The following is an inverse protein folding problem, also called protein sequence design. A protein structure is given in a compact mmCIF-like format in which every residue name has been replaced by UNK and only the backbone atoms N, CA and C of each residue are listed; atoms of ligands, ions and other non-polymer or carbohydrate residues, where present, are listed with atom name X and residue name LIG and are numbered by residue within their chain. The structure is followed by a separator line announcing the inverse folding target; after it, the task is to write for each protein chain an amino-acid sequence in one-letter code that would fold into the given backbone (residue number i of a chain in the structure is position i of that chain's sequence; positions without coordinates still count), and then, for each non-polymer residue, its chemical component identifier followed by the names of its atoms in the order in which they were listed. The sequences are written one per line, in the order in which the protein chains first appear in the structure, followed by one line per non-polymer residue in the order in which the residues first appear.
data_IF_646485375169
#
_entry.id   IF_646485375169
#
_cell.length_a   1.000
_cell.length_b   1.000
_cell.length_c   1.000
_cell.angle_alpha   90.00
_cell.angle_beta   90.00
_cell.angle_gamma   90.00
#
_symmetry.space_group_name_H-M   'P 1'
#
loop_
_entity.id
_entity.type
_entity.pdbx_description
1 polymer ?
#
# COMPACT_ATOMS: atom_id res chain seq x y z
N UNK A 1 -5.93 -2.26 -2.71
CA UNK A 1 -7.45 -1.38 -2.11
C UNK A 1 -7.93 -0.57 -3.67
N UNK A 2 -9.02 -1.03 -3.52
CA UNK A 2 -10.00 0.38 -5.26
C UNK A 2 -10.38 1.28 -4.17
N UNK A 3 -9.63 2.74 -4.61
CA UNK A 3 -10.65 3.83 -3.28
C UNK A 3 -11.94 4.34 -4.32
N UNK A 4 -13.07 4.91 -3.54
CA UNK A 4 -13.88 5.76 -4.22
C UNK A 4 -13.49 6.84 -4.73
N UNK A 5 -12.83 7.67 -4.72
CA UNK A 5 -11.87 9.06 -5.20
C UNK A 5 -10.85 9.14 -6.48
N UNK A 6 -10.45 7.93 -6.43
CA UNK A 6 -9.67 7.08 -7.42
C UNK A 6 -9.74 6.38 -7.98
N UNK A 7 -9.55 6.30 -9.72
CA UNK A 7 -9.48 4.92 -10.51
C UNK A 7 -8.33 4.18 -10.06
N UNK A 8 -8.53 2.69 -10.74
CA UNK A 8 -7.87 1.44 -9.87
C UNK A 8 -7.37 0.89 -8.43
N UNK A 9 -6.57 0.11 -8.48
CA UNK A 9 -5.85 -0.55 -7.42
C UNK A 9 -4.82 -0.06 -7.18
N UNK A 10 -4.66 -0.33 -5.77
CA UNK A 10 -3.42 0.37 -5.09
C UNK A 10 -3.08 -0.65 -4.07
N UNK A 11 -1.69 -0.31 -3.31
CA UNK A 11 -1.67 -1.01 -2.43
C UNK A 11 -2.03 -0.09 -1.22
N UNK A 12 -2.24 -0.83 -0.05
CA UNK A 12 -2.50 0.01 1.51
C UNK A 12 -1.43 0.97 1.68
N UNK A 13 -2.66 2.08 2.04
CA UNK A 13 -1.70 3.29 2.44
C UNK A 13 -2.11 4.57 2.47
N UNK A 14 -1.33 6.02 3.01
CA UNK A 14 -1.83 6.70 3.43
C UNK A 14 -0.97 7.91 4.07
N UNK A 15 -1.34 8.79 4.58
CA UNK A 15 -0.18 10.11 4.71
C UNK A 15 -0.21 9.69 6.41
N UNK A 16 1.50 10.01 6.86
CA UNK A 16 1.84 10.41 8.14
C UNK A 16 1.69 11.39 8.51
N UNK A 17 0.48 11.44 9.65
CA UNK A 17 -0.29 12.79 10.56
C UNK A 17 0.92 13.30 11.11
N UNK A 18 0.74 14.65 11.37
CA UNK A 18 2.10 15.36 12.51
C UNK A 18 1.68 14.53 13.73
N UNK A 19 2.98 14.17 13.93
CA UNK A 19 3.29 13.77 15.54
C UNK A 19 3.16 11.83 15.31
N UNK A 20 2.74 11.32 14.46
CA UNK A 20 2.79 10.16 13.90
C UNK A 20 4.35 9.62 13.09
N UNK A 21 5.07 8.67 13.82
CA UNK A 21 5.72 7.81 13.53
C UNK A 21 5.42 7.13 12.16
N UNK A 22 6.40 6.42 10.90
CA UNK A 22 5.98 5.96 10.01
C UNK A 22 5.26 4.23 10.15
N UNK A 23 5.51 4.10 11.35
CA UNK A 23 5.09 2.38 11.93
C UNK A 23 3.77 2.73 12.08
N UNK A 24 3.53 3.77 12.95
CA UNK A 24 2.35 3.88 13.75
C UNK A 24 0.96 4.46 12.37
N UNK A 25 1.84 5.01 11.52
CA UNK A 25 0.88 5.36 10.24
C UNK A 25 0.71 3.94 9.44
N UNK A 26 1.93 2.95 9.21
CA UNK A 26 0.97 1.90 8.32
C UNK A 26 0.20 1.39 9.33
N UNK A 27 0.57 0.96 11.00
CA UNK A 27 -0.49 0.23 11.73
C UNK A 27 -1.96 0.91 11.83
N UNK A 28 -2.16 2.31 11.27
CA UNK A 28 -3.62 2.97 10.94
C UNK A 28 -3.61 2.20 9.71
N UNK A 29 -3.24 2.77 8.82
CA UNK A 29 -3.49 2.44 7.47
C UNK A 29 -4.18 0.78 7.06
N UNK A 30 -3.26 0.30 7.42
CA UNK A 30 -3.57 -1.61 7.12
C UNK A 30 -4.99 -1.88 7.97
N UNK A 31 -5.09 -1.35 9.24
CA UNK A 31 -6.41 -1.29 9.56
C UNK A 31 -7.59 -0.67 9.42
N UNK A 32 -7.53 0.34 9.35
CA UNK A 32 -8.21 1.27 8.57
C UNK A 32 -9.12 0.86 6.89
N UNK A 33 -8.06 0.11 6.07
CA UNK A 33 -8.48 0.02 4.55
C UNK A 33 -8.46 -1.23 4.49
N UNK A 34 -7.97 -2.02 5.30
CA UNK A 34 -8.36 -3.72 5.19
C UNK A 34 -8.67 -4.18 6.45
N UNK A 35 -9.13 -3.61 7.52
CA UNK A 35 -9.05 -4.63 8.63
C UNK A 35 -8.04 -5.40 8.88
N UNK A 36 -6.85 -5.26 8.49
CA UNK A 36 -5.46 -6.39 9.09
C UNK A 36 -4.64 -5.73 10.03
N UNK A 37 -4.24 -6.84 10.65
CA UNK A 37 -3.08 -6.38 11.60
C UNK A 37 -2.13 -7.14 11.40
N UNK A 38 -1.33 -6.33 11.64
CA UNK A 38 0.83 -7.38 11.54
C UNK A 38 0.50 -8.39 12.28
N UNK A 39 1.25 -9.47 11.52
CA UNK A 39 1.29 -10.89 12.35
C UNK A 39 2.71 -11.35 11.91
N UNK A 40 3.67 -10.08 11.43
CA UNK A 40 5.25 -9.99 11.58
C UNK A 40 5.92 -8.33 11.85
N UNK A 41 7.01 -8.21 12.23
CA UNK A 41 7.53 -6.92 12.19
C UNK A 41 7.49 -6.60 10.60
N UNK A 42 7.28 -5.24 10.55
CA UNK A 42 7.05 -4.54 9.78
C UNK A 42 8.57 -4.51 8.90
N UNK A 43 9.08 -4.53 7.90
CA UNK A 43 10.12 -4.67 7.07
C UNK A 43 10.33 -3.48 6.28
N UNK A 44 10.84 -2.09 6.55
CA UNK A 44 11.31 -1.20 5.59
C UNK A 44 11.97 -1.67 3.79
N UNK A 45 11.38 -1.68 2.96
CA UNK A 45 11.78 -2.65 1.44
C UNK A 45 12.31 -1.07 0.75
N UNK A 46 12.02 -0.44 0.77
CA UNK A 46 12.50 1.07 0.39
C UNK A 46 11.59 2.14 0.34
N UNK A 47 12.46 3.57 0.06
CA UNK A 47 12.25 4.84 0.45
C UNK A 47 12.23 5.58 -1.25
N UNK A 48 10.76 5.65 -1.81
CA UNK A 48 10.98 6.55 -3.13
C UNK A 48 10.58 7.51 -2.91
N UNK A 49 11.23 8.96 -3.51
CA UNK A 49 10.81 9.59 -3.40
C UNK A 49 9.37 9.92 -4.67
N UNK A 50 8.16 10.74 -4.67
CA UNK A 50 7.00 10.60 -5.33
C UNK A 50 6.68 12.27 -5.63
N UNK A 51 7.53 11.72 -6.63
CA UNK A 51 6.94 13.51 -7.62
C UNK A 51 5.60 13.85 -7.97
N UNK A 52 4.65 12.78 -8.58
CA UNK A 52 3.56 12.93 -8.87
C UNK A 52 2.05 13.47 -7.48
N UNK A 53 2.43 13.21 -6.40
CA UNK A 53 1.90 14.07 -5.31
C UNK A 53 2.30 15.30 -4.56
N UNK A 54 2.94 15.49 -4.34
CA UNK A 54 3.94 16.74 -4.15
C UNK A 54 5.92 16.77 -4.84
N UNK A 55 6.48 17.54 -4.97
CA UNK A 55 7.79 17.43 -5.45
C UNK A 55 8.76 17.17 -4.06
N UNK A 56 8.25 16.75 -2.98
CA UNK A 56 8.80 16.62 -2.06
C UNK A 56 8.52 15.09 -1.14
N UNK A 57 7.37 14.46 -1.36
CA UNK A 57 6.86 13.32 -0.75
C UNK A 57 8.21 12.33 -1.07
N UNK A 58 8.18 11.76 0.50
CA UNK A 58 8.69 10.44 0.29
C UNK A 58 7.42 9.54 0.90
N UNK A 59 7.94 8.01 0.01
CA UNK A 59 6.73 7.14 0.25
C UNK A 59 7.72 6.02 0.78
N UNK A 60 7.40 5.45 1.80
CA UNK A 60 8.61 4.61 2.55
C UNK A 60 7.64 3.30 2.52
N UNK A 61 7.82 2.55 2.04
CA UNK A 61 6.58 0.98 1.58
C UNK A 61 7.74 0.34 2.19
N UNK A 62 6.49 -0.61 3.19
CA UNK A 62 7.18 -1.88 3.86
C UNK A 62 6.43 -2.86 3.76
N UNK A 63 7.17 -4.04 3.87
CA UNK A 63 7.02 -5.71 3.60
C UNK A 63 6.29 -6.40 5.19
N UNK A 64 5.36 -6.69 5.22
CA UNK A 64 5.09 -7.84 6.15
C UNK A 64 4.22 -8.94 6.19
N UNK A 65 3.62 -9.43 7.20
CA UNK A 65 2.68 -10.34 7.28
C UNK A 65 1.84 -9.93 7.85
N UNK A 66 0.35 -10.70 7.36
CA UNK A 66 -0.68 -10.33 8.10
C UNK A 66 -2.19 -10.60 8.18
N UNK A 67 -2.78 -10.74 9.49
CA UNK A 67 -3.79 -11.06 9.54
C UNK A 67 -5.40 -10.08 9.18
N UNK A 68 -6.28 -10.57 8.68
CA UNK A 68 -7.14 -9.96 8.60
C UNK A 68 -8.08 -10.12 9.68
N UNK A 69 -8.65 -9.66 10.07
CA UNK A 69 -9.31 -9.46 11.42
C UNK A 69 -10.60 -9.94 11.20
N UNK A 70 -11.53 -9.22 10.03
CA UNK A 70 -13.03 -9.01 10.04
C UNK A 70 -12.74 -8.59 8.22
N UNK A 71 -13.72 -9.18 7.33
CA UNK A 71 -13.95 -8.75 5.99
C UNK A 71 -14.26 -7.06 5.57
N UNK A 72 -13.27 -6.48 5.23
CA UNK A 72 -13.50 -4.96 4.99
C UNK A 72 -14.51 -4.60 3.82
N UNK A 73 -15.95 -4.56 4.38
CA UNK A 73 -16.70 -4.06 3.59
C UNK A 73 -16.57 -2.33 2.90
N UNK A 74 -16.76 -2.02 2.25
CA UNK A 74 -16.86 -1.21 1.28
C UNK A 74 -17.41 0.28 2.10
N UNK A 75 -17.16 0.96 1.84
CA UNK A 75 -17.54 2.61 2.75
C UNK A 75 -17.50 3.75 2.05
N UNK A 76 -17.10 5.29 2.50
CA UNK A 76 -17.14 5.88 1.82
C UNK A 76 -15.63 6.32 1.04
N UNK A 77 -14.57 5.45 1.39
CA UNK A 77 -12.92 5.76 1.12
C UNK A 77 -12.39 4.73 0.70
N UNK A 78 -13.06 3.34 1.17
CA UNK A 78 -12.85 2.24 0.49
C UNK A 78 -13.64 1.78 -0.50
N UNK A 79 -13.96 1.46 -1.98
CA UNK A 79 -15.13 0.79 -2.78
C UNK A 79 -14.99 -1.02 -2.41
N UNK A 80 -13.61 -1.09 -2.72
CA UNK A 80 -13.41 -2.63 -3.02
C UNK A 80 -12.18 -2.74 -2.31
N UNK A 81 -11.93 -3.86 -1.68
CA UNK A 81 -10.59 -4.80 -0.90
C UNK A 81 -10.24 -6.20 -1.31
N UNK A 82 -9.15 -6.77 -1.74
CA UNK A 82 -9.23 -8.11 -1.72
C UNK A 82 -7.72 -8.48 -1.75
N UNK A 83 -7.40 -9.85 -1.70
CA UNK A 83 -5.96 -10.34 -1.36
C UNK A 83 -6.11 -10.90 -3.14
N UNK A 84 -4.63 -10.72 -3.79
CA UNK A 84 -4.56 -11.66 -4.78
C UNK A 84 -3.36 -12.06 -4.96
N UNK A 85 -3.18 -13.11 -5.96
CA UNK A 85 -1.72 -13.81 -6.14
C UNK A 85 -1.26 -13.08 -7.21
N UNK A 86 -0.07 -12.41 -7.40
CA UNK A 86 0.76 -12.00 -8.43
C UNK A 86 0.63 -12.20 -9.34
N UNK A 87 0.66 -13.53 -9.63
CA UNK A 87 0.25 -13.84 -11.07
C UNK A 87 -1.55 -13.29 -11.39
N UNK A 88 -2.30 -13.07 -10.79
CA UNK A 88 -3.94 -13.18 -10.88
C UNK A 88 -4.34 -11.76 -10.72
N UNK A 89 -3.44 -10.33 -10.37
CA UNK A 89 -3.49 -9.19 -10.25
C UNK A 89 -5.30 -9.07 -11.12
N UNK A 90 -5.64 -8.16 -10.12
CA UNK A 90 -7.36 -7.58 -11.14
C UNK A 90 -6.29 -6.88 -12.13
N UNK A 91 -7.70 -6.48 -12.98
CA UNK A 91 -7.81 -5.31 -14.09
C UNK A 91 -7.85 -4.09 -13.80
N UNK A 92 -6.84 -3.21 -13.80
CA UNK A 92 -7.31 -1.88 -13.44
C UNK A 92 -5.73 -1.69 -12.72
N UNK A 93 -5.33 -2.37 -12.02
CA UNK A 93 -3.79 -2.09 -10.78
C UNK A 93 -2.71 -1.09 -11.48
N UNK A 94 -2.81 -0.28 -11.07
CA UNK A 94 -2.05 1.09 -11.16
C UNK A 94 -0.64 0.76 -11.70
N UNK A 95 -0.02 1.29 -12.83
CA UNK A 95 1.39 1.56 -13.28
C UNK A 95 2.32 1.29 -12.06
N UNK A 96 2.28 2.35 -11.48
CA UNK A 96 3.15 2.69 -10.10
C UNK A 96 2.59 1.15 -9.27
N UNK A 97 1.97 0.82 -8.78
CA UNK A 97 1.99 -0.55 -8.20
C UNK A 97 2.20 -1.81 -8.67
N UNK A 98 1.89 -1.70 -10.06
CA UNK A 98 3.01 -2.78 -10.94
C UNK A 98 4.26 -2.77 -10.95
N UNK A 99 5.16 -1.65 -10.73
CA UNK A 99 6.27 -1.49 -10.59
C UNK A 99 7.15 -1.73 -8.91
N UNK A 100 5.98 -1.45 -8.15
CA UNK A 100 6.38 -2.24 -6.94
C UNK A 100 6.27 -3.54 -6.77
N UNK A 101 4.89 -4.04 -7.25
CA UNK A 101 5.02 -5.14 -7.00
C UNK A 101 6.41 -6.24 -7.46
N UNK A 102 6.56 -5.92 -9.20
CA UNK A 102 7.69 -6.51 -9.59
C UNK A 102 9.25 -6.32 -8.76
N UNK A 103 8.96 -5.34 -7.95
CA UNK A 103 10.62 -4.98 -6.97
C UNK A 103 10.52 -5.68 -5.94
N UNK A 104 9.57 -5.33 -5.28
CA UNK A 104 9.04 -6.66 -4.22
C UNK A 104 9.26 -8.38 -4.61
N UNK A 105 9.13 -8.55 -6.03
CA UNK A 105 8.74 -9.94 -6.54
C UNK A 105 10.74 -10.37 -6.65
N UNK A 106 11.33 -9.29 -6.71
CA UNK A 106 12.60 -9.19 -7.40
C UNK A 106 12.29 -9.61 -9.00
N UNK A 107 11.60 -9.27 -9.90
CA UNK A 107 11.33 -9.32 -11.14
C UNK A 107 12.15 -7.91 -11.71
N UNK A 108 11.97 -6.62 -11.04
CA UNK A 108 12.82 -5.24 -11.77
C UNK A 108 13.73 -5.23 -10.27
N UNK A 109 14.46 -4.54 -10.80
CA UNK A 109 15.63 -3.74 -9.76
C UNK A 109 14.66 -2.21 -8.97
N UNK A 110 15.23 -2.31 -8.13
CA UNK A 110 14.51 -0.97 -6.91
C UNK A 110 14.79 0.34 -7.78
N UNK A 111 13.99 1.00 -8.20
CA UNK A 111 13.97 2.66 -8.13
C UNK A 111 13.90 3.20 -6.78
N UNK A 112 14.67 4.49 -7.55
CA UNK A 112 14.51 5.34 -6.38
C UNK A 112 12.98 6.41 -6.05
N UNK A 113 12.43 6.41 -7.34
CA UNK A 113 11.41 7.06 -8.04
C UNK A 113 9.86 6.37 -8.01
N UNK A 114 9.22 6.52 -7.37
CA UNK A 114 7.51 5.83 -6.94
C UNK A 114 7.17 5.86 -8.56
#
# INVERSE_FOLDING_TARGET
MRHTYLPGWYLPGGGVERGETLLVALHKEIREEGNLEAASRPELFHVYLNLEGSNRDHVALYRLEVTQTELKKPDHEIAESGFFDLSELPQGVTAATRRRLAELAGEAAIADHW
#
